data_IF_086431516951
#
_entry.id   IF_086431516951
#
_cell.length_a   1.000
_cell.length_b   1.000
_cell.length_c   1.000
_cell.angle_alpha   90.00
_cell.angle_beta   90.00
_cell.angle_gamma   90.00
#
_symmetry.space_group_name_H-M   'P 1'
#
loop_
_entity.id
_entity.type
_entity.pdbx_description
1 polymer ?
#
# COMPACT_ATOMS: atom_id res chain seq x y z
N UNK A 1 -20.03 -46.80 -57.31
CA UNK A 1 -18.90 -45.70 -57.27
C UNK A 1 -19.00 -45.69 -55.88
N UNK A 2 -18.54 -46.62 -54.65
CA UNK A 2 -18.29 -46.29 -53.25
C UNK A 2 -17.59 -46.21 -53.03
N UNK A 3 -16.68 -44.77 -52.34
CA UNK A 3 -15.85 -44.40 -52.41
C UNK A 3 -15.33 -44.33 -50.58
N UNK A 4 -13.92 -44.55 -50.20
CA UNK A 4 -13.51 -45.31 -49.15
C UNK A 4 -13.49 -43.85 -48.15
N UNK A 5 -14.59 -43.99 -46.68
CA UNK A 5 -14.20 -43.40 -45.69
C UNK A 5 -13.62 -44.56 -44.94
N UNK A 6 -12.50 -45.32 -45.31
CA UNK A 6 -11.81 -45.28 -44.24
C UNK A 6 -10.81 -44.70 -44.03
N UNK A 7 -10.48 -44.72 -42.40
CA UNK A 7 -9.24 -43.60 -41.87
C UNK A 7 -9.80 -42.21 -41.54
N UNK A 8 -9.83 -41.84 -40.46
CA UNK A 8 -10.07 -40.99 -39.32
C UNK A 8 -10.03 -41.27 -38.24
N UNK A 9 -10.44 -42.27 -37.86
CA UNK A 9 -10.86 -42.68 -35.95
C UNK A 9 -9.16 -42.27 -35.43
N UNK A 10 -8.85 -40.87 -35.17
CA UNK A 10 -7.87 -40.19 -34.96
C UNK A 10 -7.60 -41.06 -33.33
N UNK A 11 -6.26 -41.88 -33.25
CA UNK A 11 -6.07 -42.04 -32.01
C UNK A 11 -5.82 -41.35 -30.86
N UNK A 12 -6.89 -41.14 -29.89
CA UNK A 12 -7.07 -40.17 -29.14
C UNK A 12 -6.26 -40.85 -27.42
N UNK A 13 -4.53 -40.39 -27.65
CA UNK A 13 -3.46 -41.10 -26.84
C UNK A 13 -4.32 -40.19 -25.47
N UNK A 14 -5.28 -40.50 -24.92
CA UNK A 14 -5.93 -39.81 -23.18
C UNK A 14 -4.78 -39.75 -22.76
N UNK A 15 -4.09 -38.54 -21.72
CA UNK A 15 -3.39 -38.52 -20.38
C UNK A 15 -3.26 -39.58 -19.98
N UNK A 16 -2.37 -40.34 -19.38
CA UNK A 16 -2.19 -40.85 -18.42
C UNK A 16 -2.37 -40.39 -17.20
N UNK A 17 -2.81 -41.33 -15.86
CA UNK A 17 -3.33 -40.42 -14.85
C UNK A 17 -1.73 -40.02 -14.16
N UNK A 18 -0.92 -41.09 -14.60
CA UNK A 18 0.78 -40.90 -13.44
C UNK A 18 1.37 -39.76 -14.39
N UNK A 19 1.09 -38.78 -15.29
CA UNK A 19 1.59 -37.58 -16.03
C UNK A 19 0.73 -37.03 -15.23
N UNK A 20 -0.43 -36.53 -15.23
CA UNK A 20 -1.30 -35.90 -14.16
C UNK A 20 -0.96 -35.70 -12.44
N UNK A 21 -0.43 -36.54 -12.41
CA UNK A 21 -0.49 -36.88 -10.74
C UNK A 21 1.38 -36.57 -10.53
N UNK A 22 2.28 -36.62 -11.41
CA UNK A 22 3.48 -35.99 -11.22
C UNK A 22 3.25 -34.09 -11.71
N UNK A 23 2.76 -33.68 -12.51
CA UNK A 23 2.53 -31.97 -12.25
C UNK A 23 1.70 -31.58 -11.37
N UNK A 24 0.79 -32.20 -10.80
CA UNK A 24 0.19 -31.44 -9.56
C UNK A 24 1.42 -31.91 -8.06
N UNK A 25 2.53 -32.85 -8.01
CA UNK A 25 2.92 -32.98 -7.75
C UNK A 25 4.04 -31.90 -7.67
N UNK A 26 4.66 -31.83 -8.51
CA UNK A 26 5.67 -30.03 -9.26
C UNK A 26 5.40 -28.94 -8.86
N UNK A 27 3.62 -28.81 -9.03
CA UNK A 27 3.04 -27.49 -8.88
C UNK A 27 2.69 -27.49 -7.53
N UNK A 28 2.61 -28.76 -6.67
CA UNK A 28 2.42 -28.66 -4.85
C UNK A 28 4.13 -27.98 -4.56
N UNK A 29 4.57 -28.06 -4.74
CA UNK A 29 6.03 -28.07 -4.29
C UNK A 29 6.37 -26.44 -4.30
N UNK A 30 6.45 -25.82 -5.74
CA UNK A 30 6.16 -24.45 -6.61
C UNK A 30 5.50 -23.66 -5.11
N UNK A 31 3.70 -24.13 -5.25
CA UNK A 31 3.05 -23.38 -4.69
C UNK A 31 2.75 -23.13 -2.84
N UNK A 32 3.68 -24.02 -2.31
CA UNK A 32 4.06 -24.16 -1.17
C UNK A 32 5.07 -23.17 -0.79
N UNK A 33 6.70 -22.75 -1.75
CA UNK A 33 6.98 -22.20 -1.25
C UNK A 33 6.87 -20.53 -2.19
N UNK A 34 6.13 -20.45 -2.87
CA UNK A 34 5.86 -19.25 -3.82
C UNK A 34 4.22 -18.45 -3.15
N UNK A 35 3.81 -19.20 -3.05
CA UNK A 35 1.97 -18.66 -1.81
C UNK A 35 2.97 -17.52 -0.51
N UNK A 36 3.56 -17.99 0.69
CA UNK A 36 3.98 -17.34 1.58
C UNK A 36 4.94 -16.62 1.14
N UNK A 37 5.85 -16.55 0.16
CA UNK A 37 6.91 -15.34 -0.29
C UNK A 37 6.09 -14.02 -1.13
N UNK A 38 5.20 -14.37 -1.71
CA UNK A 38 4.25 -13.77 -2.43
C UNK A 38 3.17 -12.74 -1.29
N UNK A 39 2.97 -13.47 -0.49
CA UNK A 39 1.65 -13.07 0.43
C UNK A 39 2.86 -11.69 1.09
N UNK A 40 4.13 -11.97 1.84
CA UNK A 40 4.86 -11.00 2.37
C UNK A 40 5.14 -10.15 1.37
N UNK A 41 5.46 -10.35 0.12
CA UNK A 41 5.74 -8.98 -1.02
C UNK A 41 4.65 -8.18 -1.12
N UNK A 42 3.39 -8.60 -1.36
CA UNK A 42 2.04 -7.70 -1.33
C UNK A 42 1.85 -7.15 -0.06
N UNK A 43 2.07 -8.08 1.48
CA UNK A 43 1.46 -7.05 2.59
C UNK A 43 2.53 -5.84 2.30
N UNK A 44 3.99 -5.68 2.35
CA UNK A 44 5.07 -4.70 2.43
C UNK A 44 5.05 -3.96 1.20
N UNK A 45 3.57 -4.01 0.33
CA UNK A 45 3.58 -3.37 -1.16
C UNK A 45 2.06 -2.72 -0.44
N UNK A 46 1.66 -3.14 0.02
CA UNK A 46 0.55 -2.34 0.93
C UNK A 46 1.04 -1.36 1.82
N UNK A 47 1.96 -1.39 3.18
CA UNK A 47 2.43 -1.13 4.00
C UNK A 47 3.05 0.70 3.12
N UNK A 48 3.50 0.48 2.14
CA UNK A 48 4.29 1.17 1.41
C UNK A 48 3.48 2.30 0.95
N UNK A 49 2.27 1.77 0.26
CA UNK A 49 0.96 2.14 -0.59
C UNK A 49 0.39 3.61 0.45
N UNK A 50 0.54 2.80 2.04
CA UNK A 50 -0.46 3.42 2.91
C UNK A 50 0.35 4.37 3.20
N UNK A 51 1.63 4.18 3.77
CA UNK A 51 2.64 4.87 4.19
C UNK A 51 2.72 6.41 2.86
N UNK A 52 2.99 6.32 1.56
CA UNK A 52 3.23 7.33 0.35
C UNK A 52 1.40 8.02 0.47
N UNK A 53 0.00 7.70 0.75
CA UNK A 53 -0.87 8.29 0.94
C UNK A 53 -1.11 8.92 2.37
N UNK A 54 -0.15 8.84 3.92
CA UNK A 54 0.37 9.47 4.33
C UNK A 54 1.18 10.73 4.08
N UNK A 55 2.45 10.39 3.32
CA UNK A 55 3.16 11.79 2.55
C UNK A 55 2.35 12.35 1.69
N UNK A 56 0.94 12.03 0.81
CA UNK A 56 0.48 12.65 -0.08
C UNK A 56 -0.70 13.61 1.08
N UNK A 57 -1.11 13.06 1.98
CA UNK A 57 -1.52 14.06 3.10
C UNK A 57 -0.85 15.23 3.78
N UNK A 58 0.43 14.69 3.79
CA UNK A 58 0.92 15.97 4.39
C UNK A 58 1.72 17.13 3.78
N UNK A 59 1.65 17.16 2.15
CA UNK A 59 1.81 17.56 1.33
C UNK A 59 0.87 18.52 1.01
N UNK A 60 -0.65 17.48 1.55
CA UNK A 60 -1.51 18.64 1.15
C UNK A 60 -1.79 19.66 2.50
N UNK A 61 -1.32 19.14 3.43
CA UNK A 61 -1.40 20.15 4.59
C UNK A 61 0.09 21.38 4.20
N UNK A 62 1.05 21.25 3.79
CA UNK A 62 2.09 21.99 3.13
C UNK A 62 1.63 22.85 2.69
N UNK A 63 0.66 22.88 1.61
CA UNK A 63 -0.28 23.28 0.34
C UNK A 63 -1.47 24.12 0.91
N UNK A 64 -1.85 23.48 1.95
CA UNK A 64 -3.21 24.33 2.72
C UNK A 64 -2.57 25.44 3.83
N UNK A 65 -0.96 25.45 4.60
CA UNK A 65 -0.61 26.28 5.14
C UNK A 65 0.12 27.28 4.20
N UNK A 66 0.83 26.89 2.61
CA UNK A 66 1.09 27.86 2.44
C UNK A 66 0.03 28.82 2.05
N UNK A 67 -1.58 28.46 1.46
CA UNK A 67 -2.44 29.26 0.59
C UNK A 67 -2.77 29.83 1.88
N UNK A 68 -3.25 29.58 3.13
CA UNK A 68 -3.48 30.63 3.83
C UNK A 68 -3.15 31.18 5.22
N UNK A 69 -1.59 30.77 4.65
CA UNK A 69 -0.60 31.89 5.20
C UNK A 69 -0.51 31.40 6.97
N UNK A 70 -0.57 29.85 7.23
CA UNK A 70 -0.83 29.66 8.55
C UNK A 70 0.63 29.79 9.20
N UNK A 71 0.82 30.43 10.32
CA UNK A 71 1.95 30.59 11.24
C UNK A 71 2.10 30.37 12.41
N UNK A 72 0.62 29.53 12.70
CA UNK A 72 0.29 28.95 14.54
C UNK A 72 0.17 27.46 14.08
N UNK A 73 0.46 26.63 15.24
CA UNK A 73 0.48 25.53 15.94
C UNK A 73 -0.84 25.28 16.00
N UNK A 74 -1.53 24.20 14.53
CA UNK A 74 -2.92 23.39 14.81
C UNK A 74 -2.55 22.51 14.07
N UNK A 75 -4.09 21.64 14.84
CA UNK A 75 -4.15 20.21 13.71
C UNK A 75 -5.40 20.75 13.03
N UNK A 76 -4.93 20.31 11.31
CA UNK A 76 -5.85 20.04 10.53
C UNK A 76 -6.73 18.37 10.35
N UNK A 77 -7.78 18.78 10.26
CA UNK A 77 -8.58 17.97 10.10
C UNK A 77 -8.59 17.54 8.18
N UNK A 78 -9.40 16.02 8.11
CA UNK A 78 -9.74 16.23 6.34
C UNK A 78 -10.62 17.06 5.58
N UNK A 79 -11.58 17.53 6.54
CA UNK A 79 -12.81 18.53 5.81
C UNK A 79 -11.85 19.65 5.10
N UNK A 80 -10.44 20.16 5.99
CA UNK A 80 -9.60 21.46 5.87
C UNK A 80 -8.53 21.17 4.39
N UNK A 81 -8.48 19.50 4.42
CA UNK A 81 -7.17 19.44 3.24
C UNK A 81 -7.78 18.28 2.07
N UNK A 82 -9.49 17.94 2.49
CA UNK A 82 -10.00 17.67 1.26
C UNK A 82 -9.73 18.48 -0.34
N UNK A 83 -9.90 19.31 0.02
CA UNK A 83 -9.92 20.18 -1.13
C UNK A 83 -8.53 20.18 -2.18
N UNK A 84 -7.44 19.83 -1.33
CA UNK A 84 -5.92 19.65 -1.59
C UNK A 84 -5.40 18.01 -2.12
N UNK A 85 -6.75 17.22 -1.46
CA UNK A 85 -6.40 15.95 -1.49
C UNK A 85 -6.83 15.63 -2.88
N UNK A 86 -5.86 14.58 -3.47
CA UNK A 86 -6.20 13.81 -5.01
C UNK A 86 -6.64 12.19 -4.48
N UNK A 87 -7.67 12.31 -4.12
CA UNK A 87 -8.37 10.29 -3.80
C UNK A 87 -7.37 9.35 -3.00
N UNK A 88 -7.62 10.49 -1.48
CA UNK A 88 -7.04 9.51 -0.38
C UNK A 88 -8.27 8.62 0.06
N UNK A 89 -7.80 7.37 -0.04
CA UNK A 89 -8.73 6.05 1.24
C UNK A 89 -9.33 6.11 2.13
N UNK A 90 -7.93 6.83 3.07
CA UNK A 90 -8.38 6.83 4.54
C UNK A 90 -9.12 8.14 4.76
N UNK A 91 -9.94 8.04 5.37
CA UNK A 91 -11.57 8.84 5.92
C UNK A 91 -10.88 9.52 7.62
N UNK A 92 -9.72 8.80 7.95
CA UNK A 92 -9.39 9.30 9.68
C UNK A 92 -8.11 9.38 9.61
N UNK A 93 -8.13 11.04 9.08
CA UNK A 93 -6.57 11.71 9.24
C UNK A 93 -6.75 12.79 9.97
N UNK A 94 -5.83 13.67 10.90
CA UNK A 94 -5.11 14.60 10.61
C UNK A 94 -4.06 14.90 10.38
N UNK A 95 -3.57 16.22 10.24
CA UNK A 95 -1.70 16.87 10.19
C UNK A 95 -1.69 18.12 11.56
N UNK A 96 -0.92 17.39 12.29
CA UNK A 96 -0.46 18.18 13.48
C UNK A 96 0.00 18.97 12.84
N UNK A 97 0.38 20.57 13.28
CA UNK A 97 1.26 21.59 12.90
C UNK A 97 2.24 22.08 14.05
N UNK A 98 3.82 21.90 14.35
CA UNK A 98 3.95 22.11 14.91
C UNK A 98 4.84 23.30 14.84
N UNK A 99 4.94 24.56 15.71
CA UNK A 99 6.10 25.58 15.33
C UNK A 99 6.82 25.80 16.39
N UNK A 100 8.38 25.64 15.83
CA UNK A 100 9.61 26.00 16.38
C UNK A 100 9.30 27.56 16.93
N UNK A 101 9.06 28.35 17.82
CA UNK A 101 9.18 29.52 18.58
C UNK A 101 9.96 30.80 18.17
N UNK A 102 11.31 29.74 18.08
CA UNK A 102 12.65 30.53 18.02
C UNK A 102 13.14 30.41 16.49
N UNK A 103 12.74 29.46 15.42
CA UNK A 103 13.13 28.95 14.20
C UNK A 103 12.33 29.58 12.76
N UNK A 104 10.82 29.36 13.82
CA UNK A 104 9.63 29.81 12.88
C UNK A 104 9.52 28.60 11.73
N UNK A 105 10.24 27.25 11.90
CA UNK A 105 10.01 26.14 11.36
C UNK A 105 8.43 25.75 11.16
N UNK A 106 8.13 24.93 10.59
CA UNK A 106 6.94 24.08 10.79
C UNK A 106 7.03 22.90 10.46
N UNK A 107 6.74 22.16 11.49
CA UNK A 107 7.25 20.57 11.61
C UNK A 107 5.93 19.93 11.34
N UNK A 108 5.40 18.76 10.11
CA UNK A 108 4.53 18.45 10.17
C UNK A 108 4.43 16.52 10.79
N UNK A 109 3.14 16.25 11.52
CA UNK A 109 3.00 14.75 11.65
C UNK A 109 1.73 14.63 11.28
N UNK A 110 1.64 13.68 10.62
CA UNK A 110 0.52 12.78 10.20
C UNK A 110 -0.20 12.25 11.49
N UNK A 111 -1.55 12.59 12.26
CA UNK A 111 -1.93 12.20 13.20
C UNK A 111 -3.30 11.00 12.95
N UNK A 112 -4.30 11.09 14.01
CA UNK A 112 -5.28 10.23 13.80
C UNK A 112 -5.19 9.02 14.15
N UNK A 113 -6.16 8.03 12.95
CA UNK A 113 -6.02 6.70 13.48
C UNK A 113 -5.32 6.13 11.60
N UNK A 114 -4.48 6.85 11.26
CA UNK A 114 -3.97 6.77 9.98
C UNK A 114 -3.52 5.11 9.85
N UNK A 115 -3.27 4.23 9.00
CA UNK A 115 -2.43 3.14 9.35
C UNK A 115 -0.61 3.11 8.93
N UNK A 116 -0.70 4.37 8.00
CA UNK A 116 0.73 4.70 8.13
C UNK A 116 1.26 4.85 9.46
N UNK A 117 0.92 5.20 10.47
CA UNK A 117 1.17 5.76 11.84
C UNK A 117 1.91 5.01 12.63
N UNK A 118 1.18 3.44 12.88
CA UNK A 118 2.43 2.35 13.41
C UNK A 118 3.51 1.99 12.16
N UNK A 119 3.43 1.58 10.68
CA UNK A 119 4.39 1.65 10.16
C UNK A 119 5.61 2.36 10.00
N UNK A 120 5.66 4.11 10.12
CA UNK A 120 6.05 5.11 10.31
C UNK A 120 7.05 5.42 11.62
N UNK A 121 5.90 4.88 13.00
CA UNK A 121 6.33 5.69 14.29
C UNK A 121 6.48 3.75 15.07
N UNK A 122 7.54 3.69 14.98
CA UNK A 122 7.27 1.62 15.92
C UNK A 122 7.68 2.08 17.24
N UNK A 123 6.94 3.67 17.67
CA UNK A 123 7.08 3.61 19.04
C UNK A 123 5.88 2.93 19.94
N UNK A 124 5.58 2.26 20.77
CA UNK A 124 4.49 0.99 21.11
C UNK A 124 3.31 2.65 21.73
N UNK A 125 2.41 2.62 20.57
CA UNK A 125 1.20 3.68 21.55
C UNK A 125 1.65 4.14 20.54
N UNK A 126 2.53 5.07 19.65
CA UNK A 126 2.26 6.11 19.36
C UNK A 126 1.09 6.53 18.44
N UNK A 127 0.94 7.78 18.07
CA UNK A 127 -0.61 8.70 18.18
C UNK A 127 -0.48 9.80 16.62
N UNK A 128 1.16 9.52 16.73
CA UNK A 128 1.53 10.24 15.72
C UNK A 128 2.70 10.49 14.49
N UNK A 129 2.60 10.40 13.47
CA UNK A 129 4.27 10.03 13.07
C UNK A 129 4.85 11.33 11.93
N UNK A 130 6.07 11.54 12.24
CA UNK A 130 6.92 12.86 11.32
C UNK A 130 7.19 12.95 10.27
N UNK A 131 6.81 13.59 9.01
CA UNK A 131 7.08 13.39 7.96
C UNK A 131 8.98 12.59 7.17
N UNK A 132 9.53 12.73 8.54
CA UNK A 132 10.77 12.18 8.40
C UNK A 132 10.52 10.99 8.23
N UNK A 133 9.79 10.25 9.36
CA UNK A 133 9.71 9.09 10.02
C UNK A 133 8.47 8.66 8.97
N UNK A 134 7.86 9.15 8.13
CA UNK A 134 6.86 7.97 6.87
C UNK A 134 7.97 8.06 5.58
N UNK A 135 8.88 9.37 5.31
CA UNK A 135 9.71 8.78 4.99
C UNK A 135 10.78 7.70 4.65
N UNK A 136 11.39 7.53 5.61
CA UNK A 136 12.22 6.75 6.19
C UNK A 136 11.40 4.95 6.12
N UNK A 137 10.25 5.36 6.72
CA UNK A 137 8.99 3.76 6.38
C UNK A 137 9.16 3.47 4.77
N UNK A 138 9.21 4.50 3.54
CA UNK A 138 9.23 4.21 2.59
C UNK A 138 10.41 3.14 1.83
N UNK A 139 11.35 3.27 2.37
CA UNK A 139 12.66 2.53 2.04
C UNK A 139 12.25 1.24 2.22
#
# INVERSE_FOLDING_TARGET
MVNRLKMKLKEQKGFTLIELLAVIVILGIIAAIAIPAIGNVISKSNDKATVQEGLQIISAAKMYVANNNVTTAQTLSKTQLDPFLDHVKSNTFSVILTVDSVSGKITYALGGSHPAIPIANTTTGATSATEQQLTDATH
#
